data_IF_130826494290
#
_entry.id   IF_130826494290
#
_cell.length_a   1.000
_cell.length_b   1.000
_cell.length_c   1.000
_cell.angle_alpha   90.00
_cell.angle_beta   90.00
_cell.angle_gamma   90.00
#
_symmetry.space_group_name_H-M   'P 1'
#
loop_
_entity.id
_entity.type
_entity.pdbx_description
1 polymer ?
#
# COMPACT_ATOMS: atom_id res chain seq x y z
N UNK A 1 -6.32 -22.52 -31.68
CA UNK A 1 -5.83 -23.38 -30.70
C UNK A 1 -4.98 -22.97 -29.71
N UNK A 2 -4.96 -22.33 -28.41
CA UNK A 2 -5.51 -22.72 -27.30
C UNK A 2 -4.24 -23.79 -26.32
N UNK A 3 -4.25 -22.77 -25.14
CA UNK A 3 -3.57 -23.08 -24.05
C UNK A 3 -2.92 -22.37 -23.38
N UNK A 4 -4.84 -22.21 -22.76
CA UNK A 4 -4.94 -21.12 -21.30
C UNK A 4 -3.63 -21.54 -20.47
N UNK A 5 -3.43 -20.81 -19.83
CA UNK A 5 -2.43 -20.57 -18.57
C UNK A 5 -2.92 -19.48 -17.75
N UNK A 6 -4.09 -19.86 -17.16
CA UNK A 6 -4.29 -19.17 -15.80
C UNK A 6 -3.21 -19.05 -14.82
N UNK A 7 -2.33 -18.74 -14.33
CA UNK A 7 -1.58 -18.86 -12.87
C UNK A 7 -2.31 -17.79 -11.96
N UNK A 8 -3.39 -18.03 -11.45
CA UNK A 8 -4.21 -17.49 -10.69
C UNK A 8 -3.61 -18.74 -9.13
N UNK A 9 -2.61 -18.57 -8.84
CA UNK A 9 -2.31 -19.41 -7.50
C UNK A 9 -2.17 -18.08 -6.66
N UNK A 10 -3.76 -17.35 -5.60
CA UNK A 10 -3.17 -16.89 -4.94
C UNK A 10 -2.64 -17.84 -3.76
N UNK A 11 -1.06 -17.49 -3.37
CA UNK A 11 -0.57 -18.35 -2.35
C UNK A 11 -0.66 -17.67 -1.20
N UNK A 12 -1.66 -16.70 -0.65
CA UNK A 12 -1.77 -16.02 -0.25
C UNK A 12 -0.61 -15.60 1.02
N UNK A 13 0.78 -15.28 0.38
CA UNK A 13 1.61 -14.66 0.82
C UNK A 13 2.09 -13.58 0.95
N UNK A 14 1.20 -12.68 0.66
CA UNK A 14 1.08 -11.04 0.47
C UNK A 14 -0.06 -10.07 0.80
N UNK A 15 -0.33 -10.14 1.73
CA UNK A 15 -1.63 -9.42 1.80
C UNK A 15 -1.09 -7.52 0.70
N UNK A 16 -2.57 -7.51 -0.02
CA UNK A 16 -2.61 -6.57 -1.04
C UNK A 16 -2.80 -5.29 -0.15
N UNK A 17 -1.69 -4.13 -0.96
CA UNK A 17 -1.43 -2.94 -0.33
C UNK A 17 -2.46 -1.93 -1.45
N UNK A 18 -3.34 -1.24 -0.50
CA UNK A 18 -3.99 -0.50 -1.13
C UNK A 18 -3.21 1.33 -1.90
N UNK A 19 -3.70 2.11 -2.97
CA UNK A 19 -2.93 3.09 -3.45
C UNK A 19 -4.03 3.77 -3.66
N UNK A 20 -3.62 5.10 -3.85
CA UNK A 20 -4.21 6.63 -4.16
C UNK A 20 -4.15 5.95 -5.69
N UNK A 21 -5.43 6.43 -6.42
CA UNK A 21 -5.69 6.46 -7.81
C UNK A 21 -4.90 7.15 -8.83
N UNK A 22 -4.41 8.07 -8.20
CA UNK A 22 -3.11 9.41 -8.57
C UNK A 22 -1.92 8.89 -8.38
N UNK A 23 -1.76 8.10 -7.82
CA UNK A 23 -0.46 7.25 -7.14
C UNK A 23 0.85 6.85 -8.56
N UNK A 24 1.40 7.36 -8.92
CA UNK A 24 2.48 7.42 -10.04
C UNK A 24 3.33 5.88 -10.06
N UNK A 25 3.74 5.79 -10.63
CA UNK A 25 4.75 4.43 -11.23
C UNK A 25 6.03 5.21 -11.84
N UNK A 26 6.76 4.53 -11.27
CA UNK A 26 8.00 4.89 -12.00
C UNK A 26 8.43 4.51 -13.46
N UNK A 27 8.47 5.50 -14.23
CA UNK A 27 8.49 5.86 -15.82
C UNK A 27 9.24 4.70 -16.42
N UNK A 28 10.31 4.02 -15.87
CA UNK A 28 11.05 2.69 -16.36
C UNK A 28 10.49 1.67 -16.55
N UNK A 29 9.33 1.43 -15.34
CA UNK A 29 8.84 0.17 -15.57
C UNK A 29 7.24 0.41 -16.50
N UNK A 30 6.99 1.48 -17.16
CA UNK A 30 5.66 1.92 -18.10
C UNK A 30 5.97 1.41 -19.19
N UNK A 31 7.27 1.50 -19.86
CA UNK A 31 7.32 1.21 -21.45
C UNK A 31 7.60 -0.86 -21.63
N UNK A 32 7.56 -1.60 -20.82
CA UNK A 32 7.76 -2.61 -20.81
C UNK A 32 6.35 -3.29 -20.45
N UNK A 33 5.25 -2.95 -19.13
CA UNK A 33 4.20 -3.47 -18.96
C UNK A 33 3.49 -2.33 -18.21
N UNK A 34 2.31 -2.28 -19.02
CA UNK A 34 1.21 -1.19 -18.69
C UNK A 34 0.89 -0.82 -17.04
N UNK A 35 0.06 0.14 -16.45
CA UNK A 35 -0.12 -0.02 -15.40
C UNK A 35 -0.63 -0.84 -14.74
N UNK A 36 -1.56 -1.76 -15.28
CA UNK A 36 -2.12 -2.67 -14.90
C UNK A 36 -1.30 -4.16 -14.49
N UNK A 37 -0.19 -4.03 -15.51
CA UNK A 37 0.57 -5.37 -14.90
C UNK A 37 2.07 -5.30 -14.02
N UNK A 38 1.62 -3.64 -13.50
CA UNK A 38 2.41 -3.27 -12.18
C UNK A 38 1.91 -3.97 -11.50
N UNK A 39 0.49 -3.05 -11.26
CA UNK A 39 -0.31 -3.52 -10.50
C UNK A 39 -0.71 -4.62 -9.93
N UNK A 40 -0.89 -5.76 -11.05
CA UNK A 40 -1.44 -7.11 -10.88
C UNK A 40 0.20 -7.77 -9.94
N UNK A 41 1.17 -7.54 -10.93
CA UNK A 41 2.31 -7.81 -10.03
C UNK A 41 2.74 -7.51 -8.75
N UNK A 42 2.32 -6.24 -8.18
CA UNK A 42 2.30 -5.90 -6.29
C UNK A 42 0.98 -6.00 -6.15
N UNK A 43 -0.19 -6.22 -6.56
CA UNK A 43 -1.21 -6.89 -5.94
C UNK A 43 -2.13 -4.94 -5.51
N UNK A 44 -1.95 -4.49 -6.48
CA UNK A 44 -1.99 -2.67 -5.58
C UNK A 44 -3.50 -2.83 -6.17
N UNK A 45 -4.23 -2.14 -4.91
CA UNK A 45 -5.94 -2.33 -5.48
C UNK A 45 -6.09 -0.45 -5.55
N UNK A 46 -6.22 0.48 -6.74
CA UNK A 46 -6.70 1.81 -6.86
C UNK A 46 -7.94 1.69 -6.66
N UNK A 47 -8.78 1.16 -5.59
CA UNK A 47 -10.14 1.73 -4.78
C UNK A 47 -9.37 2.50 -3.94
N UNK A 48 -9.89 4.05 -3.94
CA UNK A 48 -9.68 4.71 -2.39
C UNK A 48 -10.38 3.73 -1.36
N UNK A 49 -9.72 3.68 0.11
CA UNK A 49 -11.02 2.81 0.85
C UNK A 49 -11.12 3.52 1.40
N UNK A 50 -12.32 3.59 2.47
CA UNK A 50 -12.52 4.62 3.14
C UNK A 50 -11.68 4.88 4.38
N UNK A 51 -11.31 6.21 4.85
CA UNK A 51 -10.01 6.09 5.86
C UNK A 51 -9.91 5.22 6.83
N UNK A 52 -10.96 4.63 7.08
CA UNK A 52 -10.97 3.51 8.38
C UNK A 52 -10.43 2.04 7.66
N UNK A 53 -10.63 2.14 6.78
CA UNK A 53 -10.19 1.04 6.00
C UNK A 53 -8.86 0.49 5.62
N UNK A 54 -8.62 2.06 4.98
CA UNK A 54 -7.46 2.00 4.80
C UNK A 54 -5.98 2.07 5.71
N UNK A 55 -6.51 2.31 6.84
CA UNK A 55 -5.60 2.84 8.28
C UNK A 55 -5.66 1.29 8.78
N UNK A 56 -6.66 0.21 9.10
CA UNK A 56 -6.52 -0.44 9.16
C UNK A 56 -5.55 -1.60 8.08
N UNK A 57 -5.47 -1.07 6.88
CA UNK A 57 -4.61 -2.52 6.04
C UNK A 57 -3.49 -1.50 6.44
N UNK A 58 -2.90 -0.47 6.75
CA UNK A 58 -1.63 0.09 6.95
C UNK A 58 -0.88 -0.44 8.47
N UNK A 59 -1.86 -0.47 8.99
CA UNK A 59 -1.15 -1.27 10.58
C UNK A 59 -1.56 -2.72 10.52
N UNK A 60 -2.49 -3.51 9.85
CA UNK A 60 -1.78 -4.97 9.85
C UNK A 60 -0.48 -5.03 9.01
N UNK A 61 -0.38 -4.69 7.85
CA UNK A 61 0.55 -4.69 7.21
C UNK A 61 2.15 -4.36 7.72
N UNK A 62 1.75 -3.11 8.89
CA UNK A 62 3.21 -2.42 9.79
C UNK A 62 3.19 -3.91 10.61
N UNK A 63 2.22 -4.52 11.30
CA UNK A 63 2.60 -5.64 12.32
C UNK A 63 3.17 -6.83 11.39
N UNK A 64 2.89 -7.23 10.16
CA UNK A 64 3.66 -8.31 9.63
C UNK A 64 4.80 -8.57 8.99
N UNK A 65 5.32 -6.49 8.67
CA UNK A 65 6.85 -6.11 8.92
C UNK A 65 7.73 -6.23 9.96
N UNK A 66 7.07 -5.45 10.96
CA UNK A 66 7.74 -5.57 11.87
C UNK A 66 7.98 -6.97 12.68
N UNK A 67 7.33 -8.30 12.75
CA UNK A 67 7.35 -9.48 12.63
C UNK A 67 8.60 -9.97 12.09
N UNK A 68 8.39 -10.28 10.74
CA UNK A 68 9.34 -10.07 9.52
C UNK A 68 10.72 -9.70 9.47
N UNK A 69 10.94 -8.34 10.15
CA UNK A 69 11.87 -7.36 10.67
C UNK A 69 13.00 -7.89 11.58
N UNK A 70 12.43 -8.57 12.39
CA UNK A 70 13.05 -9.22 13.55
C UNK A 70 14.13 -10.35 13.28
N UNK A 71 13.42 -11.31 12.14
CA UNK A 71 13.52 -13.01 11.48
C UNK A 71 14.18 -12.40 10.47
N UNK A 72 14.40 -11.49 9.71
CA UNK A 72 14.99 -11.41 8.52
C UNK A 72 16.29 -11.12 8.77
N UNK A 73 17.19 -11.77 7.58
CA UNK A 73 19.40 -11.24 7.41
C UNK A 73 18.97 -9.64 7.29
N UNK A 74 18.54 -9.26 6.69
CA UNK A 74 18.34 -7.40 6.50
C UNK A 74 19.83 -7.45 7.30
N UNK A 75 20.24 -5.96 6.53
CA UNK A 75 21.16 -5.53 7.43
C UNK A 75 20.44 -4.20 8.37
N UNK A 76 21.32 -3.48 9.10
CA UNK A 76 20.62 -2.86 10.29
C UNK A 76 20.08 -1.73 9.43
N UNK A 77 20.97 -1.31 8.71
CA UNK A 77 20.44 -0.25 7.81
C UNK A 77 19.43 0.10 6.67
N UNK A 78 19.16 -1.11 6.48
CA UNK A 78 17.66 -1.57 5.40
C UNK A 78 17.06 -1.72 6.71
N UNK A 79 16.89 -2.39 7.41
CA UNK A 79 15.90 -2.11 8.35
C UNK A 79 15.27 -1.24 9.07
N UNK A 80 16.53 -0.15 9.23
CA UNK A 80 15.95 1.64 9.90
C UNK A 80 15.63 2.00 8.49
N UNK A 81 15.51 1.60 6.92
CA UNK A 81 15.04 2.14 6.48
C UNK A 81 13.93 1.56 6.37
N UNK A 82 13.34 0.57 6.21
CA UNK A 82 11.87 -0.16 6.36
C UNK A 82 11.21 0.36 7.34
N UNK A 83 11.76 0.71 8.74
CA UNK A 83 11.03 1.58 9.97
C UNK A 83 10.80 2.99 9.71
N UNK A 84 11.51 3.80 8.80
CA UNK A 84 11.12 4.88 8.19
C UNK A 84 10.15 5.14 7.34
N UNK A 85 9.79 3.87 6.48
CA UNK A 85 8.38 3.90 5.88
C UNK A 85 8.00 3.72 6.04
N UNK A 86 7.71 3.02 7.53
CA UNK A 86 6.32 2.40 8.30
C UNK A 86 6.03 4.15 9.11
N UNK A 87 6.70 4.40 9.56
CA UNK A 87 6.50 6.25 9.95
C UNK A 87 5.95 6.72 9.14
N UNK A 88 6.30 7.04 7.97
CA UNK A 88 5.91 7.93 6.95
C UNK A 88 4.46 7.76 6.34
N UNK A 89 4.39 5.82 6.31
CA UNK A 89 3.28 6.41 5.99
C UNK A 89 1.99 6.39 7.37
N UNK A 90 2.35 5.97 8.35
CA UNK A 90 1.55 6.45 9.59
C UNK A 90 0.94 7.79 9.34
N UNK A 91 2.33 8.71 9.49
CA UNK A 91 2.18 10.02 9.67
C UNK A 91 1.25 10.31 8.29
N UNK A 92 1.36 10.32 7.16
CA UNK A 92 0.56 10.45 6.04
C UNK A 92 -1.01 9.46 6.23
N UNK A 93 -1.10 8.49 7.17
CA UNK A 93 -2.49 8.01 7.20
C UNK A 93 -3.15 9.19 7.94
N UNK A 94 -2.24 9.41 9.46
CA UNK A 94 -2.73 10.21 10.38
C UNK A 94 -3.36 12.04 9.90
N UNK A 95 -2.26 12.69 8.85
CA UNK A 95 -2.43 13.79 8.01
C UNK A 95 -4.05 13.24 7.17
N UNK A 96 -4.34 12.52 6.56
CA UNK A 96 -5.69 12.41 6.57
C UNK A 96 -6.86 12.54 7.00
N UNK A 97 -6.36 12.02 8.44
CA UNK A 97 -7.60 11.43 9.31
C UNK A 97 -8.08 13.08 9.95
N UNK A 98 -6.73 13.91 10.15
CA UNK A 98 -6.72 15.25 10.38
C UNK A 98 -7.59 16.36 9.41
N UNK A 99 -7.13 15.89 8.00
CA UNK A 99 -8.09 16.77 7.17
C UNK A 99 -9.24 16.52 6.95
N UNK A 100 -9.65 15.28 6.89
CA UNK A 100 -11.07 15.02 7.09
C UNK A 100 -11.90 15.22 7.95
N UNK A 101 -11.26 15.15 9.05
CA UNK A 101 -11.91 15.81 10.53
C UNK A 101 -12.38 16.96 10.40
N UNK A 102 -11.23 17.94 9.67
CA UNK A 102 -11.27 19.71 9.54
C UNK A 102 -12.64 19.92 8.32
N UNK A 103 -12.73 19.27 7.71
CA UNK A 103 -13.86 19.15 6.33
C UNK A 103 -15.57 18.58 6.48
N UNK A 104 -15.33 18.06 7.69
CA UNK A 104 -16.96 18.11 8.23
C UNK A 104 -17.27 18.68 9.44
N UNK A 105 -16.06 19.95 10.15
CA UNK A 105 -16.74 20.78 10.69
C UNK A 105 -16.88 22.28 10.08
N UNK A 106 -16.40 22.08 8.44
CA UNK A 106 -16.60 23.00 7.73
C UNK A 106 -18.07 23.07 6.99
N UNK A 107 -18.67 22.03 6.92
CA UNK A 107 -19.90 21.86 6.08
C UNK A 107 -21.15 21.75 7.47
N UNK A 108 -21.05 21.66 8.98
CA UNK A 108 -21.61 21.83 9.30
C UNK A 108 -22.35 23.68 10.58
N UNK A 109 -21.34 24.29 9.33
CA UNK A 109 -20.85 26.09 9.95
C UNK A 109 -21.50 26.54 8.73
N UNK A 110 -22.10 26.26 7.22
CA UNK A 110 -22.64 26.54 6.32
C UNK A 110 -24.11 26.44 5.83
#
# INVERSE_FOLDING_TARGET
MAGEGEYEVDLGLIQSISLPSDGKIPGALTSIAGQEHYDAYFRLVRQRPDLATWTQSCLDVQRDVLVDLERSSLSDEDKVAILAGCVVTLHSTLAEWVAHAHDDFGEAAA
#
